data_IF_576391454312
#
_entry.id   IF_576391454312
#
_cell.length_a   1.000
_cell.length_b   1.000
_cell.length_c   1.000
_cell.angle_alpha   90.00
_cell.angle_beta   90.00
_cell.angle_gamma   90.00
#
_symmetry.space_group_name_H-M   'P 1'
#
loop_
_entity.id
_entity.type
_entity.pdbx_description
1 polymer ?
#
# COMPACT_ATOMS: atom_id res chain seq x y z
N UNK A 1 -5.02 2.12 15.44
CA UNK A 1 -5.22 1.34 14.32
C UNK A 1 -5.55 0.11 14.69
N UNK A 2 -5.50 -1.03 15.44
CA UNK A 2 -6.02 -2.09 15.61
C UNK A 2 -7.35 -2.47 14.79
N UNK A 3 -8.18 -1.66 15.43
CA UNK A 3 -9.82 -2.07 15.10
C UNK A 3 -9.93 -2.26 13.38
N UNK A 4 -9.20 -1.53 12.91
CA UNK A 4 -9.40 -1.69 11.18
C UNK A 4 -8.96 -2.56 10.25
N UNK A 5 -8.23 -2.76 11.04
CA UNK A 5 -7.54 -4.15 10.19
C UNK A 5 -7.73 -5.73 10.93
N UNK A 6 -8.38 -5.51 12.24
CA UNK A 6 -9.11 -6.90 12.64
C UNK A 6 -10.12 -7.27 12.09
N UNK A 7 -10.84 -6.56 11.36
CA UNK A 7 -12.04 -7.32 10.88
C UNK A 7 -11.69 -7.59 9.14
N UNK A 8 -10.89 -7.33 8.80
CA UNK A 8 -10.26 -7.38 7.38
C UNK A 8 -9.54 -8.85 7.13
N UNK A 9 -10.38 -9.74 6.74
CA UNK A 9 -9.97 -11.21 6.63
C UNK A 9 -9.43 -11.40 4.99
N UNK A 10 -8.87 -10.27 4.42
CA UNK A 10 -8.24 -10.39 3.28
C UNK A 10 -6.98 -9.69 3.13
N UNK A 11 -6.00 -10.87 2.42
CA UNK A 11 -4.53 -10.41 2.05
C UNK A 11 -4.54 -9.33 1.79
N UNK A 12 -3.79 -8.18 2.25
CA UNK A 12 -3.23 -7.15 1.89
C UNK A 12 -1.51 -7.05 0.87
N UNK A 13 -1.64 -5.95 -0.12
CA UNK A 13 -0.68 -6.41 -0.58
C UNK A 13 -0.01 -4.89 -0.84
N UNK A 14 1.67 -4.66 -0.11
CA UNK A 14 2.63 -3.46 -0.16
C UNK A 14 3.34 -3.79 -1.90
N UNK A 15 3.67 -2.97 -2.03
CA UNK A 15 4.30 -2.78 -3.35
C UNK A 15 5.75 -2.47 -2.20
N UNK A 16 6.82 -2.51 -3.16
CA UNK A 16 8.02 -2.36 -2.42
C UNK A 16 8.73 -0.74 -2.70
N UNK A 17 8.17 -0.18 -3.92
CA UNK A 17 8.27 1.23 -4.11
C UNK A 17 7.61 1.89 -4.96
N UNK A 18 7.46 3.44 -4.32
CA UNK A 18 6.09 4.45 -4.73
C UNK A 18 6.90 5.49 -5.62
N UNK A 19 6.42 6.05 -6.76
CA UNK A 19 6.47 7.35 -7.29
C UNK A 19 5.13 8.11 -7.31
N UNK A 20 5.62 9.43 -6.84
CA UNK A 20 5.10 10.30 -6.83
C UNK A 20 4.48 10.56 -8.39
N UNK A 21 3.35 10.52 -8.96
CA UNK A 21 2.73 11.29 -10.65
C UNK A 21 1.64 12.29 -10.45
N UNK A 22 1.71 13.83 -11.00
CA UNK A 22 0.81 14.44 -11.34
C UNK A 22 -0.02 14.01 -12.00
N UNK A 23 -1.36 14.00 -12.25
CA UNK A 23 -2.55 14.11 -12.88
C UNK A 23 -2.08 15.52 -13.66
N UNK A 24 -2.97 15.13 -14.88
CA UNK A 24 -3.19 16.74 -15.65
C UNK A 24 -3.91 17.80 -14.91
N UNK A 25 -4.46 17.47 -14.24
CA UNK A 25 -5.18 18.77 -13.37
C UNK A 25 -4.39 19.23 -12.39
N UNK A 26 -3.23 18.66 -11.59
CA UNK A 26 -2.14 18.68 -10.84
C UNK A 26 -2.69 18.16 -9.46
N UNK A 27 -3.59 17.69 -9.22
CA UNK A 27 -3.55 15.99 -8.17
C UNK A 27 -2.49 15.16 -8.19
N UNK A 28 -1.81 15.32 -7.14
CA UNK A 28 -0.30 14.34 -6.81
C UNK A 28 -1.18 12.68 -6.15
N UNK A 29 -0.73 11.81 -7.11
CA UNK A 29 -1.14 10.29 -6.77
C UNK A 29 0.07 9.56 -6.39
N UNK A 30 0.16 8.58 -5.22
CA UNK A 30 1.29 7.50 -5.08
C UNK A 30 0.70 6.70 -5.98
N UNK A 31 1.75 5.87 -6.68
CA UNK A 31 1.78 4.68 -7.84
C UNK A 31 2.89 3.70 -7.82
N UNK A 32 2.66 2.47 -7.65
CA UNK A 32 3.66 2.06 -7.44
C UNK A 32 4.74 2.02 -8.72
N UNK A 33 6.16 1.99 -8.78
CA UNK A 33 7.18 2.20 -9.49
C UNK A 33 6.75 0.91 -10.70
N UNK A 34 7.24 0.65 -11.82
CA UNK A 34 7.11 -0.23 -12.68
C UNK A 34 8.41 -1.72 -12.29
N UNK A 35 8.96 -1.27 -11.15
CA UNK A 35 9.74 -2.39 -10.61
C UNK A 35 9.84 -2.76 -9.46
N UNK A 36 8.58 -2.43 -9.10
CA UNK A 36 7.81 -2.37 -7.66
C UNK A 36 7.30 -3.75 -7.63
N UNK A 37 7.89 -4.72 -7.00
CA UNK A 37 7.19 -5.84 -6.61
C UNK A 37 6.07 -5.71 -5.88
N UNK A 38 5.14 -6.56 -6.18
CA UNK A 38 4.29 -6.84 -4.72
C UNK A 38 4.33 -7.86 -3.88
N UNK A 39 4.20 -7.87 -2.92
CA UNK A 39 4.50 -8.30 -1.12
C UNK A 39 3.26 -8.32 -0.76
N UNK A 40 3.12 -9.97 -0.31
CA UNK A 40 1.93 -9.73 0.80
C UNK A 40 2.29 -9.16 2.29
N UNK A 41 1.82 -7.90 2.47
CA UNK A 41 1.63 -6.81 3.46
C UNK A 41 0.44 -7.75 4.64
N UNK A 42 1.28 -7.98 5.65
CA UNK A 42 0.49 -8.49 7.14
C UNK A 42 0.85 -7.25 8.51
N UNK A 43 -0.68 -6.53 7.57
CA UNK A 43 -0.45 -5.47 9.02
C UNK A 43 -0.70 -5.83 10.44
N UNK A 44 -1.29 -7.15 10.47
CA UNK A 44 -1.34 -7.44 12.21
C UNK A 44 0.18 -7.94 12.82
N UNK A 45 1.27 -8.75 11.81
CA UNK A 45 2.32 -8.88 12.12
C UNK A 45 3.53 -7.93 12.10
N UNK A 46 3.52 -6.88 12.09
CA UNK A 46 4.23 -6.04 11.97
C UNK A 46 3.90 -4.87 13.37
N UNK A 47 2.79 -5.13 14.17
CA UNK A 47 1.98 -4.49 14.93
C UNK A 47 1.90 -5.26 16.49
N UNK A 48 3.11 -6.65 16.69
CA UNK A 48 3.49 -6.97 17.79
C UNK A 48 4.29 -6.80 18.75
#
# INVERSE_FOLDING_TARGET
MKNLFERTSSNWVRYSEYEWRAAEDGTLYLTPTKTAQPSIYDPLAEYQ
#
